data_IF_955798078771
#
_entry.id   IF_955798078771
#
_cell.length_a   1.000
_cell.length_b   1.000
_cell.length_c   1.000
_cell.angle_alpha   90.00
_cell.angle_beta   90.00
_cell.angle_gamma   90.00
#
_symmetry.space_group_name_H-M   'P 1'
#
loop_
_entity.id
_entity.type
_entity.pdbx_description
1 polymer ?
#
# COMPACT_ATOMS: atom_id res chain seq x y z
N UNK A 1 -18.97 -24.94 0.63
CA UNK A 1 -17.45 -25.14 -0.21
C UNK A 1 -16.88 -25.69 0.81
N UNK A 2 -16.11 -26.25 0.63
CA UNK A 2 -15.07 -27.35 1.82
C UNK A 2 -13.94 -26.54 1.75
N UNK A 3 -13.07 -26.22 3.06
CA UNK A 3 -11.88 -25.57 3.71
C UNK A 3 -10.92 -25.77 2.11
N UNK A 4 -11.01 -26.51 1.73
CA UNK A 4 -9.75 -26.86 0.31
C UNK A 4 -9.97 -25.72 -0.66
N UNK A 5 -10.84 -25.67 -0.93
CA UNK A 5 -11.65 -24.91 -1.86
C UNK A 5 -11.26 -23.69 -1.78
N UNK A 6 -11.63 -22.97 -0.15
CA UNK A 6 -11.38 -21.26 -0.14
C UNK A 6 -10.14 -21.31 0.26
N UNK A 7 -8.67 -22.21 0.57
CA UNK A 7 -7.63 -21.61 0.28
C UNK A 7 -7.06 -21.83 -0.77
N UNK A 8 -7.55 -22.77 -1.72
CA UNK A 8 -7.38 -22.70 -3.30
C UNK A 8 -7.15 -21.43 -3.74
N UNK A 9 -8.73 -20.76 -3.60
CA UNK A 9 -9.33 -19.29 -3.85
C UNK A 9 -7.83 -17.96 -3.58
N UNK A 10 -7.49 -18.74 -2.14
CA UNK A 10 -6.50 -17.26 -1.76
C UNK A 10 -5.36 -17.40 -2.40
N UNK A 11 -4.80 -18.58 -2.92
CA UNK A 11 -3.49 -18.60 -3.06
C UNK A 11 -3.95 -18.44 -4.63
N UNK A 12 -4.59 -18.74 -5.37
CA UNK A 12 -4.68 -17.68 -6.23
C UNK A 12 -5.08 -16.42 -6.11
N UNK A 13 -5.67 -15.56 -4.97
CA UNK A 13 -6.18 -14.40 -4.80
C UNK A 13 -4.17 -13.93 -4.94
N UNK A 14 -3.50 -14.69 -3.86
CA UNK A 14 -2.11 -14.25 -3.60
C UNK A 14 -1.39 -14.08 -4.81
N UNK A 15 -1.94 -14.44 -5.93
CA UNK A 15 -0.70 -15.00 -7.01
C UNK A 15 -0.77 -14.11 -7.98
N UNK A 16 -1.92 -13.17 -7.72
CA UNK A 16 -2.73 -11.73 -8.43
C UNK A 16 -2.28 -11.01 -8.39
N UNK A 17 -2.22 -10.27 -6.73
CA UNK A 17 -1.98 -9.21 -6.25
C UNK A 17 -0.76 -9.04 -5.31
N UNK A 18 -0.39 -9.80 -4.92
CA UNK A 18 0.92 -9.69 -3.84
C UNK A 18 2.01 -9.28 -4.16
N UNK A 19 2.39 -9.02 -5.60
CA UNK A 19 3.37 -8.27 -6.21
C UNK A 19 3.13 -6.55 -5.86
N UNK A 20 1.82 -6.25 -6.66
CA UNK A 20 1.13 -5.09 -6.35
C UNK A 20 0.59 -4.36 -5.11
N UNK A 21 0.61 -5.46 -3.62
CA UNK A 21 0.66 -5.09 -2.28
C UNK A 21 1.68 -4.59 -1.95
N UNK A 22 2.71 -5.66 -2.23
CA UNK A 22 4.50 -5.47 -2.12
C UNK A 22 4.73 -4.26 -2.62
N UNK A 23 4.45 -3.69 -3.65
CA UNK A 23 5.07 -2.56 -4.42
C UNK A 23 4.43 -1.28 -3.37
N UNK A 24 2.76 -1.31 -2.84
CA UNK A 24 2.37 -0.51 -2.07
C UNK A 24 3.07 -0.35 -1.05
N UNK A 25 3.48 -1.43 -0.09
CA UNK A 25 4.17 -1.65 1.09
C UNK A 25 5.09 -1.20 1.19
N UNK A 26 5.96 -1.49 -0.15
CA UNK A 26 7.30 -0.81 -0.49
C UNK A 26 7.51 1.16 -0.33
N UNK A 27 6.45 1.49 -1.02
CA UNK A 27 6.34 2.71 -0.97
C UNK A 27 6.40 3.66 0.13
N UNK A 28 5.43 3.00 1.21
CA UNK A 28 4.62 3.32 2.58
C UNK A 28 5.62 3.22 3.73
N UNK A 29 6.67 2.13 3.41
CA UNK A 29 7.38 1.76 4.47
C UNK A 29 9.01 2.04 4.07
N UNK A 30 8.72 2.08 3.10
CA UNK A 30 10.43 2.24 2.48
C UNK A 30 11.66 1.52 2.80
N UNK A 31 10.94 0.20 3.27
CA UNK A 31 12.33 -1.01 3.50
C UNK A 31 11.09 -2.39 2.87
N UNK A 32 12.04 -3.19 2.13
CA UNK A 32 11.38 -4.30 1.77
C UNK A 32 11.51 -5.60 2.96
N UNK A 33 11.99 -5.55 3.49
CA UNK A 33 11.70 -6.82 5.25
C UNK A 33 10.49 -5.73 5.80
N UNK A 34 10.18 -4.88 5.91
CA UNK A 34 8.65 -4.24 6.55
C UNK A 34 7.75 -4.69 5.42
N UNK A 35 8.37 -4.26 3.97
CA UNK A 35 7.17 -4.50 3.19
C UNK A 35 6.53 -5.94 2.70
N UNK A 36 7.46 -6.79 3.06
CA UNK A 36 7.32 -8.27 3.27
C UNK A 36 6.28 -8.93 4.32
N UNK A 37 6.73 -8.55 5.38
CA UNK A 37 5.95 -8.67 6.80
C UNK A 37 4.47 -8.37 6.59
N UNK A 38 4.58 -7.09 6.28
CA UNK A 38 2.92 -6.13 5.87
C UNK A 38 1.92 -7.18 5.07
N UNK A 39 3.00 -7.42 3.82
CA UNK A 39 2.13 -8.22 2.98
C UNK A 39 1.27 -9.60 3.58
N UNK A 40 2.50 -10.09 4.43
CA UNK A 40 2.22 -11.26 4.88
C UNK A 40 1.35 -11.41 5.72
N UNK A 41 1.07 -10.91 6.95
CA UNK A 41 0.24 -10.34 8.06
C UNK A 41 -0.91 -9.86 7.24
N UNK A 42 -0.99 -9.67 6.40
CA UNK A 42 -2.42 -8.91 5.83
C UNK A 42 -3.39 -10.29 5.18
N UNK A 43 -2.31 -11.25 4.77
CA UNK A 43 -2.86 -12.40 4.02
C UNK A 43 -3.65 -13.00 5.28
N UNK A 44 -2.59 -13.02 6.30
CA UNK A 44 -3.22 -13.87 7.75
C UNK A 44 -4.05 -13.34 7.99
N UNK A 45 -4.64 -12.03 8.25
CA UNK A 45 -5.62 -11.35 8.77
C UNK A 45 -7.07 -11.38 7.76
N UNK A 46 -6.38 -11.23 6.22
CA UNK A 46 -7.40 -11.48 5.50
C UNK A 46 -8.53 -13.03 5.37
N UNK A 47 -7.53 -14.34 5.72
CA UNK A 47 -7.81 -15.50 5.63
C UNK A 47 -8.79 -15.47 7.32
N UNK A 48 -8.25 -14.70 7.99
CA UNK A 48 -8.89 -15.27 9.72
C UNK A 48 -10.71 -14.48 9.54
N UNK A 49 -10.35 -13.25 8.63
CA UNK A 49 -11.82 -12.46 8.67
C UNK A 49 -12.05 -13.13 7.71
N UNK A 50 -12.02 -13.89 6.81
CA UNK A 50 -13.20 -14.81 6.14
C UNK A 50 -13.11 -13.37 5.05
N UNK A 51 -12.32 -12.67 4.71
CA UNK A 51 -12.30 -11.89 3.17
C UNK A 51 -12.50 -12.46 2.00
N UNK A 52 -13.54 -12.30 1.17
CA UNK A 52 -13.66 -12.90 0.28
C UNK A 52 -13.16 -12.69 -1.13
N UNK A 53 -12.24 -13.68 -1.90
CA UNK A 53 -11.35 -13.25 -2.79
C UNK A 53 -12.35 -13.30 -4.55
N UNK A 54 -13.70 -13.91 -4.33
CA UNK A 54 -14.47 -13.74 -5.33
C UNK A 54 -15.03 -12.36 -6.20
N UNK A 55 -15.18 -11.30 -4.78
CA UNK A 55 -15.03 -9.95 -5.28
C UNK A 55 -13.81 -8.98 -5.91
N UNK A 56 -13.32 -8.97 -6.67
CA UNK A 56 -12.06 -8.96 -6.94
C UNK A 56 -11.01 -7.34 -6.39
N UNK A 57 -12.32 -6.41 -6.99
CA UNK A 57 -11.96 -4.76 -6.23
C UNK A 57 -12.02 -4.83 -5.18
N UNK A 58 -13.44 -5.20 -4.54
CA UNK A 58 -13.24 -5.26 -2.77
C UNK A 58 -12.38 -5.83 -2.16
N UNK A 59 -11.74 -7.35 -2.41
CA UNK A 59 -10.64 -7.44 -1.83
C UNK A 59 -9.45 -7.16 -2.10
N UNK A 60 -9.31 -6.69 -3.36
CA UNK A 60 -8.20 -5.86 -2.89
C UNK A 60 -7.95 -4.36 -2.65
N UNK A 61 -9.16 -3.74 -1.98
CA UNK A 61 -9.19 -2.64 -1.79
C UNK A 61 -8.78 -3.05 -0.09
N UNK A 62 -9.83 -4.02 0.45
CA UNK A 62 -9.53 -4.42 1.93
C UNK A 62 -8.08 -5.23 2.02
N UNK A 63 -7.62 -5.32 1.41
CA UNK A 63 -6.40 -6.44 1.37
C UNK A 63 -5.19 -4.80 1.50
N UNK A 64 -5.31 -4.03 0.75
CA UNK A 64 -4.78 -2.71 0.91
C UNK A 64 -4.69 -2.09 2.16
N UNK A 65 -6.21 -1.72 2.78
CA UNK A 65 -6.60 -1.65 4.21
C UNK A 65 -5.83 -2.19 4.93
N UNK A 66 -5.52 -3.05 4.77
CA UNK A 66 -4.75 -4.06 5.92
C UNK A 66 -3.36 -4.29 5.68
N UNK A 67 -2.97 -3.86 4.52
CA UNK A 67 -1.39 -3.58 4.05
C UNK A 67 -1.09 -2.31 4.86
N UNK A 68 -2.00 -1.35 4.85
CA UNK A 68 -1.75 0.14 5.59
C UNK A 68 -1.92 0.12 7.08
N UNK A 69 -2.60 -0.72 7.62
CA UNK A 69 -2.77 -1.00 8.91
C UNK A 69 -1.35 -1.56 9.58
N UNK A 70 -0.93 -2.60 8.81
CA UNK A 70 0.14 -3.39 9.19
C UNK A 70 1.34 -2.67 9.32
N UNK A 71 1.75 -1.84 8.16
CA UNK A 71 2.61 -0.81 7.91
C UNK A 71 3.11 0.11 9.04
N UNK A 72 1.69 0.27 9.68
CA UNK A 72 1.53 1.15 10.84
C UNK A 72 2.49 0.76 12.06
N UNK A 73 2.83 -0.41 12.36
CA UNK A 73 3.22 -1.11 13.70
C UNK A 73 4.36 -1.36 13.79
N UNK A 74 5.23 -0.90 12.60
CA UNK A 74 6.56 -0.91 11.86
C UNK A 74 7.44 0.04 12.47
N UNK A 75 8.53 0.47 12.47
CA UNK A 75 9.15 1.85 12.34
C UNK A 75 8.89 2.42 10.87
N UNK A 76 8.97 3.78 11.50
CA UNK A 76 8.43 5.00 10.89
C UNK A 76 9.56 5.31 9.82
N UNK A 77 9.76 4.96 8.85
CA UNK A 77 11.16 5.42 8.21
C UNK A 77 10.50 7.17 7.49
N UNK A 78 11.57 7.85 7.63
CA UNK A 78 10.82 9.89 7.20
C UNK A 78 12.80 9.88 6.47
N UNK A 79 12.58 10.81 6.05
CA UNK A 79 13.75 11.90 5.25
C UNK A 79 14.81 10.69 5.01
N UNK A 80 16.17 11.44 4.81
CA UNK A 80 17.55 10.40 4.97
C UNK A 80 17.37 8.78 4.65
N UNK A 81 16.80 8.78 5.91
CA UNK A 81 16.81 6.99 5.90
C UNK A 81 15.92 6.36 5.24
N UNK A 82 14.49 6.95 5.07
CA UNK A 82 13.72 6.09 4.32
C UNK A 82 13.84 6.48 2.65
N UNK A 83 14.89 7.33 2.55
CA UNK A 83 15.23 7.41 0.97
C UNK A 83 16.45 6.24 0.64
N UNK A 84 17.33 6.40 1.77
CA UNK A 84 18.68 5.15 1.49
C UNK A 84 17.87 3.75 1.64
N UNK A 85 16.91 3.64 2.43
CA UNK A 85 16.70 2.05 2.52
C UNK A 85 15.34 1.77 1.06
N UNK A 86 15.16 2.72 0.81
CA UNK A 86 14.25 2.65 -0.50
C UNK A 86 14.91 2.46 -1.39
N UNK A 87 16.22 3.17 -1.54
CA UNK A 87 17.33 2.91 -2.70
C UNK A 87 17.76 1.27 -2.77
N UNK A 88 17.99 0.77 -1.54
CA UNK A 88 18.66 -0.88 -1.20
C UNK A 88 17.30 -1.66 -1.63
N UNK A 89 16.23 -1.36 -1.64
CA UNK A 89 15.25 -2.36 -1.63
C UNK A 89 14.66 -2.37 -3.11
N UNK A 90 15.20 -1.12 -4.09
CA UNK A 90 14.14 -1.29 -5.09
C UNK A 90 15.68 -0.72 -6.27
N UNK A 91 16.86 -1.25 -6.17
CA UNK A 91 18.27 -0.65 -6.77
C UNK A 91 18.24 -0.54 -8.48
N UNK A 92 18.34 0.71 -9.10
CA UNK A 92 17.94 0.92 -10.60
C UNK A 92 16.38 1.18 -10.97
N UNK A 93 15.45 0.78 -10.05
CA UNK A 93 14.33 0.46 -10.35
C UNK A 93 13.28 2.35 -9.82
N UNK A 94 14.12 2.68 -9.08
CA UNK A 94 13.05 4.17 -8.27
C UNK A 94 14.07 5.04 -9.16
N UNK A 95 13.88 5.80 -9.66
CA UNK A 95 14.62 7.12 -10.10
C UNK A 95 14.68 7.90 -8.80
N UNK A 96 15.79 8.63 -8.63
CA UNK A 96 16.56 9.40 -7.82
C UNK A 96 15.62 10.51 -7.03
N UNK A 97 15.46 11.20 -8.14
CA UNK A 97 14.19 12.59 -8.12
C UNK A 97 13.01 11.66 -7.21
N UNK A 98 12.36 10.64 -7.44
CA UNK A 98 11.56 10.11 -7.08
C UNK A 98 11.37 9.91 -5.58
N UNK A 99 12.86 9.18 -5.15
CA UNK A 99 13.21 8.50 -3.94
C UNK A 99 13.12 10.22 -2.98
N UNK A 100 14.04 10.96 -3.89
CA UNK A 100 13.90 12.25 -2.95
C UNK A 100 13.00 12.84 -2.63
N UNK A 101 11.40 12.85 -3.71
CA UNK A 101 10.23 13.88 -3.54
C UNK A 101 9.97 12.93 -2.45
N UNK A 102 9.58 11.06 -2.29
CA UNK A 102 9.14 10.49 -1.36
C UNK A 102 9.43 10.86 0.10
N UNK A 103 10.55 10.56 -0.01
CA UNK A 103 11.17 10.99 1.43
C UNK A 103 11.06 12.50 2.46
N UNK A 104 10.70 13.45 1.70
CA UNK A 104 10.20 14.65 2.10
C UNK A 104 8.80 14.28 2.38
N UNK A 105 7.46 13.55 1.85
CA UNK A 105 6.53 13.31 1.87
C UNK A 105 5.96 12.48 2.94
N UNK A 106 5.31 12.91 4.27
CA UNK A 106 4.73 12.18 5.12
C UNK A 106 4.56 10.83 4.68
N UNK A 107 4.33 9.68 5.47
CA UNK A 107 3.99 8.86 5.23
C UNK A 107 2.40 8.72 4.62
N UNK A 108 1.13 9.15 5.07
CA UNK A 108 0.26 8.91 4.76
C UNK A 108 0.02 9.44 2.88
N UNK A 109 0.95 10.68 2.77
CA UNK A 109 0.66 11.39 1.16
C UNK A 109 1.37 10.40 0.40
N UNK A 110 2.13 9.15 1.04
CA UNK A 110 3.46 8.41 0.39
C UNK A 110 2.27 7.18 -0.67
N UNK A 111 1.37 6.80 0.96
CA UNK A 111 0.08 5.98 0.31
C UNK A 111 -0.81 6.54 0.00
N UNK A 112 -1.53 7.52 -0.14
CA UNK A 112 -2.00 7.90 -1.14
C UNK A 112 -1.50 8.07 -2.54
N UNK A 113 -0.47 9.06 -2.84
CA UNK A 113 0.20 8.42 -4.48
C UNK A 113 0.23 7.22 -4.83
N UNK A 114 0.97 6.48 -3.97
CA UNK A 114 0.73 5.18 -4.42
C UNK A 114 -0.45 4.73 -4.88
N UNK A 115 -1.14 4.75 -4.24
CA UNK A 115 -2.97 4.05 -4.42
C UNK A 115 -3.34 4.55 -5.76
N UNK A 116 -3.25 6.17 -5.84
CA UNK A 116 -3.33 6.57 -7.18
C UNK A 116 -3.18 6.40 -8.07
N UNK A 117 -1.35 6.21 -7.90
CA UNK A 117 -0.61 5.81 -9.45
C UNK A 117 -0.46 4.78 -9.74
N UNK A 118 -0.63 3.23 -8.45
CA UNK A 118 -0.01 1.76 -8.79
C UNK A 118 -1.86 1.05 -9.11
N UNK A 119 -3.18 1.97 -8.80
CA UNK A 119 -4.60 0.84 -8.45
C UNK A 119 -5.23 2.56 -9.23
N UNK A 120 -4.97 3.54 -9.78
CA UNK A 120 -5.89 4.14 -10.05
C UNK A 120 -7.06 4.75 -9.30
N UNK A 121 -7.05 4.64 -8.06
CA UNK A 121 -7.51 5.03 -7.05
C UNK A 121 -8.54 6.25 -7.12
N UNK A 122 -9.80 6.65 -7.10
CA UNK A 122 -10.37 7.83 -6.78
C UNK A 122 -10.32 8.18 -5.22
N UNK A 123 -11.05 9.32 -4.87
CA UNK A 123 -11.36 10.14 -3.91
C UNK A 123 -12.12 9.23 -2.72
N UNK A 124 -12.58 8.84 -3.51
CA UNK A 124 -13.38 7.91 -2.67
C UNK A 124 -13.19 6.43 -2.01
N UNK A 125 -12.30 5.74 -3.06
CA UNK A 125 -11.23 4.42 -3.01
C UNK A 125 -10.56 4.89 -1.87
N UNK A 126 -9.63 5.88 -1.93
CA UNK A 126 -9.03 6.44 -0.49
C UNK A 126 -9.10 6.62 0.38
N UNK A 127 -10.27 7.26 0.74
CA UNK A 127 -11.35 7.08 2.03
C UNK A 127 -11.58 5.62 2.21
N UNK A 128 -11.59 4.91 1.81
CA UNK A 128 -12.33 3.40 2.16
C UNK A 128 -10.96 2.84 2.73
N UNK A 129 -9.93 2.59 2.20
CA UNK A 129 -8.82 2.42 1.83
C UNK A 129 -8.06 2.78 3.44
N UNK A 130 -7.57 4.30 3.40
CA UNK A 130 -7.17 5.04 4.54
C UNK A 130 -8.03 5.38 5.43
N UNK A 131 -8.58 5.03 6.49
CA UNK A 131 -9.85 5.35 7.38
C UNK A 131 -9.57 6.29 8.26
N UNK A 132 -7.87 6.43 8.56
CA UNK A 132 -7.81 6.91 9.89
C UNK A 132 -7.03 8.75 9.58
N UNK A 133 -7.06 8.99 8.41
CA UNK A 133 -6.69 10.68 7.76
C UNK A 133 -7.96 11.30 8.10
N UNK A 134 -7.86 12.40 9.00
CA UNK A 134 -8.95 13.50 8.75
C UNK A 134 -9.62 13.90 7.84
N UNK A 135 -10.81 14.21 7.49
CA UNK A 135 -11.16 14.88 6.17
C UNK A 135 -10.35 16.34 5.41
N UNK A 136 -10.42 16.73 6.25
CA UNK A 136 -9.02 17.79 5.66
C UNK A 136 -7.89 17.83 5.00
N UNK A 137 -7.21 16.71 5.75
CA UNK A 137 -5.77 16.05 4.90
C UNK A 137 -5.67 15.71 3.43
N UNK A 138 -7.00 15.14 3.06
CA UNK A 138 -7.26 14.14 2.27
C UNK A 138 -7.95 14.68 1.04
N UNK A 139 -8.34 15.85 1.14
CA UNK A 139 -8.77 16.53 0.01
C UNK A 139 -7.66 17.01 -0.42
N UNK A 140 -6.38 18.25 0.46
CA UNK A 140 -5.63 18.82 0.09
C UNK A 140 -4.39 18.23 -0.26
N UNK A 141 -4.28 16.91 -0.28
CA UNK A 141 -3.01 15.91 -0.90
C UNK A 141 -3.64 15.70 -2.42
N UNK A 142 -4.58 15.25 -2.69
CA UNK A 142 -4.94 14.84 -3.84
C UNK A 142 -5.27 15.77 -4.76
N UNK A 143 -5.77 17.14 -4.01
CA UNK A 143 -5.65 18.19 -5.33
C UNK A 143 -4.21 18.71 -5.69
N UNK A 144 -3.25 18.80 -4.32
CA UNK A 144 -2.12 19.33 -4.35
C UNK A 144 -1.10 18.25 -5.41
N UNK A 145 -1.26 16.81 -5.49
CA UNK A 145 -0.75 16.42 -6.71
C UNK A 145 -1.60 16.28 -7.68
N UNK A 146 -2.82 16.51 -8.48
CA UNK A 146 -3.24 17.15 -9.84
C UNK A 146 -2.80 18.09 -10.04
N UNK A 147 -2.45 19.15 -9.11
CA UNK A 147 -2.05 20.91 -10.08
C UNK A 147 -0.24 20.69 -10.10
N UNK A 148 0.10 19.74 -10.04
CA UNK A 148 1.99 19.60 -10.26
C UNK A 148 1.79 18.94 -10.99
N UNK A 149 1.25 18.34 -12.14
CA UNK A 149 1.66 17.81 -13.21
C UNK A 149 0.45 18.86 -14.43
N UNK A 150 0.15 19.84 -14.32
CA UNK A 150 -0.15 20.81 -15.05
C UNK A 150 0.92 22.46 -15.05
#
# INVERSE_FOLDING_TARGET
MSQTNQQQAYLRAYDRCAARLYRFALYVSGDAGQAEAAVTEAFGEGLRRSISPAQEDRFLEEMLALVWHACARFEQLEGPAYREHLRRAAPGTIPAALAERLSAMPRFRRAALALAALFGFDAAALRRILPACQPGRIAAAAVSLLRSSA
#
